data_IF_053587054081
#
_entry.id   IF_053587054081
#
_cell.length_a   1.000
_cell.length_b   1.000
_cell.length_c   1.000
_cell.angle_alpha   90.00
_cell.angle_beta   90.00
_cell.angle_gamma   90.00
#
_symmetry.space_group_name_H-M   'P 1'
#
loop_
_entity.id
_entity.type
_entity.pdbx_description
1 polymer ?
#
# COMPACT_ATOMS: atom_id res chain seq x y z
N UNK A 1 -23.59 -6.42 -10.16
CA UNK A 1 -22.61 -7.48 -9.34
C UNK A 1 -21.50 -6.02 -8.76
N UNK A 2 -21.15 -5.80 -7.21
CA UNK A 2 -20.22 -5.02 -7.32
C UNK A 2 -18.79 -5.15 -7.17
N UNK A 3 -17.54 -4.43 -7.58
CA UNK A 3 -16.53 -4.88 -7.98
C UNK A 3 -15.85 -5.18 -6.64
N UNK A 4 -15.01 -5.95 -6.35
CA UNK A 4 -14.12 -6.42 -5.56
C UNK A 4 -13.29 -5.63 -5.98
N UNK A 5 -12.82 -4.56 -4.34
CA UNK A 5 -11.51 -3.44 -4.30
C UNK A 5 -10.62 -4.53 -4.29
N UNK A 6 -9.10 -4.54 -4.71
CA UNK A 6 -7.90 -4.99 -4.25
C UNK A 6 -6.96 -4.06 -3.78
N UNK A 7 -7.02 -4.55 -2.90
CA UNK A 7 -5.71 -3.19 -1.82
C UNK A 7 -4.74 -3.91 -1.67
N UNK A 8 -3.83 -3.04 -2.41
CA UNK A 8 -1.90 -3.02 -2.25
C UNK A 8 -1.62 -3.67 -1.01
N UNK A 9 -0.48 -3.77 -0.65
CA UNK A 9 -0.10 -3.88 0.42
C UNK A 9 1.46 -4.83 0.49
N UNK A 10 2.73 -4.20 0.82
CA UNK A 10 3.71 -5.04 1.19
C UNK A 10 3.73 -6.60 1.93
N UNK A 11 4.48 -7.38 1.67
CA UNK A 11 4.57 -8.60 1.96
C UNK A 11 4.79 -8.56 3.41
N UNK A 12 5.33 -7.63 4.10
CA UNK A 12 6.08 -7.83 5.58
C UNK A 12 4.49 -7.49 6.17
N UNK A 13 5.08 -8.24 7.58
CA UNK A 13 3.85 -8.64 8.64
C UNK A 13 3.57 -7.37 9.05
N UNK A 14 4.31 -6.51 9.76
CA UNK A 14 3.46 -5.25 9.63
C UNK A 14 2.38 -4.44 8.77
N UNK A 15 2.96 -4.67 7.09
CA UNK A 15 1.89 -3.80 6.04
C UNK A 15 1.09 -4.69 5.50
N UNK A 16 0.92 -5.96 6.05
CA UNK A 16 -0.34 -6.64 5.69
C UNK A 16 -1.23 -6.37 7.11
N UNK A 17 -0.82 -6.25 8.39
CA UNK A 17 -1.69 -6.18 9.42
C UNK A 17 -2.25 -4.57 9.66
N UNK A 18 -1.48 -3.64 8.70
CA UNK A 18 -1.77 -2.15 8.98
C UNK A 18 -3.13 -2.63 8.19
N UNK A 19 -2.89 -3.08 6.83
CA UNK A 19 -4.06 -3.25 5.55
C UNK A 19 -4.90 -3.38 5.60
N UNK A 20 -5.21 -5.01 6.88
CA UNK A 20 -6.09 -5.49 7.15
C UNK A 20 -6.89 -4.65 7.98
N UNK A 21 -6.22 -3.83 9.03
CA UNK A 21 -7.05 -2.76 9.33
C UNK A 21 -8.10 -1.89 8.50
N UNK A 22 -7.28 -1.34 7.32
CA UNK A 22 -8.04 -0.26 6.29
C UNK A 22 -9.06 -1.88 6.02
N UNK A 23 -8.59 -2.77 5.49
CA UNK A 23 -9.62 -3.79 4.90
C UNK A 23 -11.14 -4.02 5.87
N UNK A 24 -10.92 -4.12 7.04
CA UNK A 24 -11.55 -4.03 8.05
C UNK A 24 -12.79 -3.32 7.97
N UNK A 25 -12.13 -1.73 7.74
CA UNK A 25 -13.01 -0.79 7.63
C UNK A 25 -14.23 -0.46 6.64
N UNK A 26 -13.45 -1.04 4.99
CA UNK A 26 -13.86 -0.67 3.98
C UNK A 26 -15.11 -2.33 3.89
N UNK A 27 -14.85 -3.33 4.87
CA UNK A 27 -15.61 -4.44 4.50
C UNK A 27 -17.06 -3.75 5.75
N UNK A 28 -16.26 -3.43 6.52
CA UNK A 28 -17.74 -2.68 7.32
C UNK A 28 -18.87 -1.49 6.71
N UNK A 29 -18.20 -0.95 5.91
CA UNK A 29 -18.83 0.11 4.77
C UNK A 29 -19.61 -0.72 4.06
N UNK A 30 -19.54 -2.28 3.59
CA UNK A 30 -20.52 -2.62 2.73
C UNK A 30 -19.25 -3.27 1.38
N UNK A 31 -18.09 -3.04 1.55
CA UNK A 31 -17.48 -3.18 0.27
C UNK A 31 -16.72 -4.54 0.04
N UNK A 32 -16.65 -5.51 -0.96
CA UNK A 32 -15.78 -6.42 -1.24
C UNK A 32 -14.24 -5.90 -1.19
N UNK A 33 -13.56 -6.82 -0.37
CA UNK A 33 -12.02 -6.17 -0.50
C UNK A 33 -11.09 -7.77 -1.02
N UNK A 34 -10.36 -7.79 -1.43
CA UNK A 34 -9.38 -8.34 -1.71
C UNK A 34 -7.76 -8.15 -1.40
N UNK A 35 -6.96 -8.26 -0.83
CA UNK A 35 -5.54 -8.00 -0.43
C UNK A 35 -4.71 -8.64 -1.32
N UNK A 36 -3.79 -7.87 -1.90
CA UNK A 36 -3.16 -8.36 -2.94
C UNK A 36 -1.62 -7.64 -2.55
N UNK A 37 -0.53 -8.72 -2.31
CA UNK A 37 0.63 -8.44 -1.46
C UNK A 37 1.47 -8.32 -2.57
N UNK A 38 2.16 -7.08 -3.03
CA UNK A 38 3.25 -6.50 -3.95
C UNK A 38 4.62 -6.78 -3.42
N UNK A 39 5.07 -8.14 -3.75
CA UNK A 39 6.71 -8.14 -2.92
C UNK A 39 7.64 -7.30 -3.63
N UNK A 40 8.60 -6.27 -2.71
CA UNK A 40 9.39 -5.13 -3.62
C UNK A 40 10.53 -5.31 -3.72
N UNK A 41 11.74 -4.95 -4.08
CA UNK A 41 13.10 -5.64 -3.97
C UNK A 41 13.93 -5.21 -2.87
N UNK A 42 12.60 -3.89 -1.71
CA UNK A 42 13.48 -3.89 -0.83
C UNK A 42 12.86 -4.87 0.53
N UNK A 43 11.80 -5.67 -0.04
CA UNK A 43 10.98 -6.77 0.74
C UNK A 43 12.33 -8.23 0.95
N UNK A 44 13.15 -8.11 -0.45
CA UNK A 44 14.42 -8.62 -0.57
C UNK A 44 15.78 -9.16 -0.15
N UNK A 45 16.30 -7.54 0.54
CA UNK A 45 16.65 -7.45 0.49
C UNK A 45 17.54 -7.15 2.33
N UNK A 46 18.33 -7.91 2.99
CA UNK A 46 19.06 -7.91 4.01
C UNK A 46 19.65 -6.46 4.51
N UNK A 47 20.19 -5.54 3.71
CA UNK A 47 20.92 -4.75 3.72
C UNK A 47 20.03 -3.71 4.41
N UNK A 48 20.73 -2.68 5.06
CA UNK A 48 20.00 -1.57 5.96
C UNK A 48 19.08 -0.84 5.03
N UNK A 49 18.12 0.10 5.42
CA UNK A 49 16.88 0.58 4.73
C UNK A 49 18.26 1.70 3.83
N UNK A 50 18.47 2.71 4.59
CA UNK A 50 19.94 3.96 4.43
C UNK A 50 20.41 3.30 3.35
N UNK A 51 20.93 2.15 3.32
CA UNK A 51 21.45 1.62 1.39
C UNK A 51 20.43 1.14 0.42
N UNK A 52 19.62 0.87 0.54
CA UNK A 52 18.40 0.45 -0.56
C UNK A 52 17.89 1.69 -1.08
N UNK A 53 17.92 2.77 -0.48
CA UNK A 53 17.26 4.38 -0.69
C UNK A 53 16.37 4.78 -0.99
N UNK A 54 16.01 5.75 -1.04
CA UNK A 54 14.41 6.60 -0.44
C UNK A 54 13.64 6.09 -1.61
N UNK A 55 11.86 5.46 -1.35
CA UNK A 55 11.57 5.06 -2.42
C UNK A 55 11.10 4.00 -2.73
N UNK A 56 12.28 2.74 -2.36
CA UNK A 56 12.13 1.67 -3.16
C UNK A 56 11.04 0.82 -2.53
N UNK A 57 10.04 0.84 -1.13
CA UNK A 57 8.57 1.04 -0.86
C UNK A 57 7.61 1.25 -1.21
N UNK A 58 7.76 2.55 -2.19
CA UNK A 58 6.53 2.93 -2.76
C UNK A 58 6.75 3.03 -3.70
N UNK A 59 7.17 2.63 -4.70
CA UNK A 59 7.49 2.61 -6.34
C UNK A 59 7.36 1.18 -6.75
N UNK A 60 7.15 0.20 -6.05
CA UNK A 60 6.18 -1.23 -6.42
C UNK A 60 4.96 -0.99 -6.28
N UNK A 61 4.55 -0.43 -5.47
CA UNK A 61 2.90 -0.18 -5.00
C UNK A 61 2.24 1.03 -5.92
N UNK A 62 2.96 2.10 -6.57
CA UNK A 62 2.28 3.22 -7.46
C UNK A 62 2.39 2.71 -9.07
N UNK A 63 3.55 1.83 -8.96
CA UNK A 63 3.32 0.75 -10.64
C UNK A 63 2.28 -0.42 -10.39
N UNK A 64 1.87 -0.90 -9.48
CA UNK A 64 0.72 -1.55 -9.34
C UNK A 64 -0.75 -0.85 -9.77
N UNK A 65 -0.73 0.41 -8.72
CA UNK A 65 -1.90 1.06 -9.16
C UNK A 65 -1.61 1.64 -11.01
N UNK A 66 -0.68 2.05 -11.28
CA UNK A 66 -1.14 2.56 -12.32
C UNK A 66 -0.86 1.54 -13.64
N UNK A 67 -0.64 0.48 -13.43
CA UNK A 67 -0.80 -1.12 -13.92
C UNK A 67 -2.51 -1.54 -14.10
N UNK A 68 -3.26 -0.88 -13.00
CA UNK A 68 -4.40 -1.75 -12.69
C UNK A 68 -4.81 -2.59 -12.01
N UNK A 69 -3.40 -3.08 -11.52
CA UNK A 69 -3.32 -4.28 -10.55
C UNK A 69 -4.12 -4.27 -9.16
N UNK A 70 -3.94 -3.02 -8.75
CA UNK A 70 -4.76 -2.79 -7.23
C UNK A 70 -5.60 -1.45 -8.00
N UNK A 71 -6.42 -1.74 -6.70
CA UNK A 71 -6.89 -0.16 -6.67
C UNK A 71 -6.78 0.70 -5.51
N UNK A 72 -6.17 0.72 -4.63
CA UNK A 72 -5.95 0.90 -3.56
C UNK A 72 -4.67 0.87 -2.58
N UNK A 73 -3.48 1.81 -2.13
CA UNK A 73 -2.36 1.06 -1.51
C UNK A 73 -2.56 1.80 -0.39
N UNK A 74 -2.23 0.96 0.55
CA UNK A 74 -1.51 1.24 2.04
C UNK A 74 -0.35 1.14 2.61
N UNK A 75 0.14 2.21 3.28
CA UNK A 75 1.29 2.33 3.26
C UNK A 75 1.57 2.83 4.97
N UNK A 76 2.53 2.71 5.22
CA UNK A 76 2.85 3.86 6.84
C UNK A 76 3.12 4.78 6.05
N UNK A 77 2.48 6.04 6.38
CA UNK A 77 2.74 7.71 5.87
C UNK A 77 3.62 8.14 5.99
N UNK A 78 4.37 7.85 7.29
CA UNK A 78 5.93 8.39 7.66
C UNK A 78 7.04 7.92 5.93
N UNK A 79 6.49 6.38 5.18
CA UNK A 79 7.53 5.94 4.43
C UNK A 79 6.95 6.98 3.03
N UNK A 80 5.80 7.76 2.76
CA UNK A 80 5.46 8.33 1.09
C UNK A 80 5.99 9.52 1.18
N UNK A 81 7.28 9.56 -0.07
CA UNK A 81 7.52 10.87 -0.40
C UNK A 81 6.96 11.85 -0.40
N UNK A 82 7.19 13.11 0.21
CA UNK A 82 6.40 14.60 0.28
C UNK A 82 6.54 15.17 -1.49
N UNK A 83 7.26 14.98 -2.51
CA UNK A 83 6.92 15.27 -3.45
C UNK A 83 5.99 14.57 -4.56
N UNK A 84 5.04 15.34 -4.42
CA UNK A 84 3.30 14.84 -5.01
C UNK A 84 3.59 14.26 -6.01
N UNK A 85 2.75 13.30 -6.67
CA UNK A 85 2.82 12.48 -7.98
C UNK A 85 1.31 12.73 -8.28
N UNK A 86 1.67 13.46 -9.59
CA UNK A 86 0.26 14.19 -10.38
C UNK A 86 -0.76 13.34 -10.79
N UNK A 87 -0.40 11.97 -10.86
CA UNK A 87 -1.59 10.65 -10.73
C UNK A 87 -1.87 10.36 -10.04
N UNK A 88 -1.46 10.61 -8.60
CA UNK A 88 -1.60 9.65 -7.29
C UNK A 88 -2.21 10.59 -6.17
N UNK A 89 -3.15 10.09 -5.32
CA UNK A 89 -3.25 11.08 -4.51
C UNK A 89 -3.13 10.15 -3.03
N UNK A 90 -2.98 11.23 -2.05
CA UNK A 90 -3.49 10.43 -0.59
C UNK A 90 -5.22 10.47 -0.29
N UNK A 91 -5.75 9.46 -0.52
CA UNK A 91 -7.26 9.39 -0.39
C UNK A 91 -7.99 9.71 0.63
N UNK A 92 -7.01 8.91 1.74
CA UNK A 92 -7.31 9.04 3.30
C UNK A 92 -6.32 8.67 3.77
N UNK A 93 -6.15 9.42 5.51
CA UNK A 93 -5.26 8.98 6.50
C UNK A 93 -6.35 8.71 7.87
N UNK A 94 -6.19 7.35 8.28
CA UNK A 94 -6.68 7.03 9.16
C UNK A 94 -6.37 7.67 10.41
N UNK A 95 -7.33 7.65 11.20
CA UNK A 95 -7.11 7.57 12.72
C UNK A 95 -5.56 7.36 13.11
N UNK A 96 -4.47 8.15 13.68
CA UNK A 96 -3.40 7.76 14.47
C UNK A 96 -3.58 7.05 15.56
N UNK A 97 -3.33 5.75 15.60
CA UNK A 97 -2.88 4.72 16.90
C UNK A 97 -1.80 5.38 17.62
#
# INVERSE_FOLDING_TARGET
MTKTLKVGTRASVLAVAQTETVAAALRTAGHAVELVRITTPGDQSTKPIAEIGVGVFTSALREALRAGAIDLAVHSYKDLPTTPEPDLVVAAVPRRA
#
